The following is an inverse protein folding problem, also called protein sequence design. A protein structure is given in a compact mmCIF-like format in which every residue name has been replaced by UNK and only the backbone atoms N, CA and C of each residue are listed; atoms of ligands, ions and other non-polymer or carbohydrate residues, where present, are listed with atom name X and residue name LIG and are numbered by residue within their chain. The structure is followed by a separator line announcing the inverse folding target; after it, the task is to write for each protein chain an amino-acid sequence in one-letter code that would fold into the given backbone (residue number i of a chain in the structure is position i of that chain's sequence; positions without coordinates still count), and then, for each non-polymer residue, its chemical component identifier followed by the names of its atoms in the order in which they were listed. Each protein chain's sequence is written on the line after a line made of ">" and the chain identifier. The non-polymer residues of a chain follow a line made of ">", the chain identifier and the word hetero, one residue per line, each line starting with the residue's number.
data_IF_796118065031
#
_entry.id   IF_796118065031
#
_cell.length_a   1.000
_cell.length_b   1.000
_cell.length_c   1.000
_cell.angle_alpha   90.00
_cell.angle_beta   90.00
_cell.angle_gamma   90.00
#
_symmetry.space_group_name_H-M   'P 1'
#
loop_
_entity.id
_entity.type
_entity.pdbx_description
1 polymer ?
#
# COMPACT_ATOMS: atom_id res chain seq x y z
N UNK A 1 -4.24 -12.88 66.93
CA UNK A 1 -4.49 -12.19 65.36
C UNK A 1 -5.34 -12.81 64.93
N UNK A 2 -5.96 -14.22 64.51
CA UNK A 2 -6.91 -14.26 63.44
C UNK A 2 -8.28 -13.65 63.35
N UNK A 3 -8.68 -13.11 64.96
CA UNK A 3 -9.90 -12.44 64.99
C UNK A 3 -10.16 -11.01 63.86
N UNK A 4 -8.97 -10.06 64.10
CA UNK A 4 -8.92 -8.93 63.13
C UNK A 4 -8.44 -9.02 61.53
N UNK A 5 -8.15 -10.89 60.97
CA UNK A 5 -7.75 -10.37 59.81
C UNK A 5 -9.50 -11.23 59.35
N UNK A 6 -10.31 -11.72 60.15
CA UNK A 6 -11.38 -11.30 59.13
C UNK A 6 -12.27 -10.53 58.53
N UNK A 7 -12.33 -9.51 59.82
CA UNK A 7 -13.18 -8.18 58.93
C UNK A 7 -12.44 -7.23 58.35
N UNK A 8 -11.10 -7.27 58.16
CA UNK A 8 -10.28 -6.55 57.38
C UNK A 8 -10.68 -7.28 55.87
N UNK A 9 -10.30 -8.43 55.99
CA UNK A 9 -11.10 -9.33 54.48
C UNK A 9 -12.24 -9.21 54.38
N UNK A 10 -13.08 -9.25 54.71
CA UNK A 10 -14.46 -8.23 54.67
C UNK A 10 -14.75 -7.27 54.00
N UNK A 11 -13.71 -6.56 54.41
CA UNK A 11 -13.92 -5.26 54.10
C UNK A 11 -12.93 -4.73 52.57
N UNK A 12 -11.73 -5.45 52.33
CA UNK A 12 -11.55 -5.17 51.06
C UNK A 12 -12.82 -6.58 49.99
N UNK A 13 -13.51 -7.00 50.11
CA UNK A 13 -14.48 -7.53 49.20
C UNK A 13 -14.72 -6.53 48.97
N UNK A 14 -15.50 -5.64 50.23
CA UNK A 14 -16.70 -4.80 49.72
C UNK A 14 -15.96 -3.39 48.97
N UNK A 15 -15.02 -3.36 49.19
CA UNK A 15 -13.89 -2.32 48.44
C UNK A 15 -13.93 -2.43 46.78
N UNK A 16 -13.97 -3.77 46.22
CA UNK A 16 -13.71 -4.69 45.10
C UNK A 16 -15.22 -4.45 44.34
N UNK A 17 -16.41 -4.55 45.10
CA UNK A 17 -17.76 -4.61 44.25
C UNK A 17 -18.37 -3.30 44.10
N UNK A 18 -17.07 -2.41 43.40
CA UNK A 18 -17.62 -1.35 42.65
C UNK A 18 -18.76 -1.47 41.37
N UNK A 19 -19.70 -1.26 40.92
CA UNK A 19 -19.86 -1.72 39.76
C UNK A 19 -19.64 -1.06 38.90
N UNK A 20 -18.76 -2.03 38.34
CA UNK A 20 -18.04 -1.92 36.77
C UNK A 20 -19.39 -1.55 35.94
N UNK A 21 -19.44 -0.21 35.47
CA UNK A 21 -20.54 0.07 34.10
C UNK A 21 -19.57 -0.35 32.65
N UNK A 22 -20.07 -1.22 32.70
CA UNK A 22 -19.49 -2.04 31.24
C UNK A 22 -20.50 -1.96 30.09
N UNK A 23 -21.72 -1.74 30.57
CA UNK A 23 -22.67 -1.83 29.30
C UNK A 23 -23.01 -0.50 28.17
N UNK A 24 -21.98 -0.39 27.60
CA UNK A 24 -21.94 0.69 26.42
C UNK A 24 -23.79 1.00 26.71
N UNK A 25 -24.32 2.79 26.40
CA UNK A 25 -25.90 2.58 26.01
C UNK A 25 -25.85 2.27 24.73
N UNK A 26 -26.87 1.17 24.18
CA UNK A 26 -27.48 1.74 23.22
C UNK A 26 -28.21 2.64 22.50
N UNK A 27 -28.27 3.57 23.43
CA UNK A 27 -29.32 5.13 22.91
C UNK A 27 -29.15 5.45 21.64
N UNK A 28 -27.83 5.01 21.04
CA UNK A 28 -28.13 5.49 19.24
C UNK A 28 -28.24 4.68 18.55
N UNK A 29 -28.37 3.65 18.73
CA UNK A 29 -29.07 2.64 18.10
C UNK A 29 -30.60 2.74 17.33
N UNK A 30 -30.67 2.73 16.18
CA UNK A 30 -32.13 3.11 15.07
C UNK A 30 -32.11 1.65 14.46
N UNK A 31 -33.49 1.20 14.28
CA UNK A 31 -34.28 0.46 13.16
C UNK A 31 -34.19 1.41 12.06
N UNK A 32 -33.11 1.33 10.73
CA UNK A 32 -33.12 2.35 9.72
C UNK A 32 -33.78 1.05 8.68
N UNK A 33 -34.83 1.24 8.06
CA UNK A 33 -35.61 1.11 6.70
C UNK A 33 -36.26 2.11 5.78
N UNK A 34 -36.81 1.58 4.81
CA UNK A 34 -36.88 2.23 3.59
C UNK A 34 -36.80 1.46 1.95
N UNK A 35 -37.27 2.22 1.07
CA UNK A 35 -37.08 2.02 0.02
C UNK A 35 -36.30 2.23 -1.08
N UNK A 36 -35.26 2.26 -1.86
CA UNK A 36 -34.82 2.32 -2.66
C UNK A 36 -35.67 2.12 -4.48
N UNK A 37 -35.67 3.21 -4.82
CA UNK A 37 -35.78 3.52 -5.88
C UNK A 37 -35.17 4.29 -7.02
N UNK A 38 -35.29 3.89 -8.40
CA UNK A 38 -35.08 5.17 -9.65
C UNK A 38 -35.50 6.03 -9.26
N UNK A 39 -34.25 7.22 -9.64
CA UNK A 39 -34.61 8.75 -10.03
C UNK A 39 -35.43 8.43 -10.83
N UNK A 40 -35.33 8.08 -12.12
CA UNK A 40 -35.96 8.48 -13.50
C UNK A 40 -37.07 7.57 -13.89
N UNK A 41 -37.60 6.49 -13.16
CA UNK A 41 -38.62 5.93 -13.13
C UNK A 41 -39.53 5.81 -12.07
N UNK A 42 -39.19 5.55 -10.34
CA UNK A 42 -39.30 5.78 -9.48
C UNK A 42 -39.60 4.12 -9.32
N UNK A 43 -39.20 3.12 -10.16
CA UNK A 43 -39.21 2.14 -10.11
C UNK A 43 -38.23 1.34 -8.84
N UNK A 44 -38.74 0.17 -8.44
CA UNK A 44 -37.55 -0.41 -7.24
C UNK A 44 -36.06 -0.82 -7.89
N UNK A 45 -35.57 -0.65 -7.06
CA UNK A 45 -34.42 -1.16 -7.48
C UNK A 45 -33.86 -2.48 -6.37
N UNK A 46 -34.61 -3.89 -6.81
CA UNK A 46 -34.75 -4.59 -6.16
C UNK A 46 -33.06 -5.44 -5.86
N UNK A 47 -32.54 -5.86 -5.17
CA UNK A 47 -31.08 -6.40 -4.70
C UNK A 47 -29.50 -5.45 -4.41
N UNK A 48 -30.35 -4.49 -4.40
CA UNK A 48 -29.47 -3.15 -3.85
C UNK A 48 -28.39 -3.53 -2.76
N UNK A 49 -27.26 -3.41 -2.59
CA UNK A 49 -26.45 -2.99 -1.52
C UNK A 49 -26.84 -1.74 -0.17
N UNK A 50 -26.68 -2.03 0.47
CA UNK A 50 -27.14 -0.96 1.61
C UNK A 50 -25.95 -1.23 2.90
N UNK A 51 -24.82 -0.16 2.91
CA UNK A 51 -24.18 -0.58 3.49
C UNK A 51 -23.63 0.40 4.40
N UNK A 52 -23.17 0.47 5.72
CA UNK A 52 -22.09 1.98 6.66
C UNK A 52 -21.26 1.70 6.21
N UNK A 53 -21.10 3.14 5.71
CA UNK A 53 -19.65 3.56 5.32
C UNK A 53 -18.20 2.89 6.38
N UNK A 54 -17.37 2.02 5.85
CA UNK A 54 -15.89 1.64 6.56
C UNK A 54 -16.07 0.28 7.33
N UNK A 55 -17.50 -0.35 7.49
CA UNK A 55 -17.87 -1.35 8.11
C UNK A 55 -18.26 -2.85 7.05
N UNK A 56 -18.37 -3.71 7.86
CA UNK A 56 -18.77 -4.64 7.46
C UNK A 56 -20.48 -5.06 7.18
N UNK A 57 -21.05 -3.84 8.38
CA UNK A 57 -22.70 -3.56 8.68
C UNK A 57 -23.28 -3.36 7.31
N UNK A 58 -24.36 -4.01 6.70
CA UNK A 58 -25.07 -3.94 5.71
C UNK A 58 -26.43 -4.93 5.63
N UNK A 59 -27.18 -4.41 4.76
CA UNK A 59 -28.03 -5.35 4.30
C UNK A 59 -28.36 -5.24 2.82
N UNK A 60 -29.29 -6.13 2.04
CA UNK A 60 -29.48 -5.92 0.82
C UNK A 60 -31.27 -5.83 0.70
N UNK A 61 -31.56 -4.79 -0.68
CA UNK A 61 -32.70 -4.80 -0.70
C UNK A 61 -33.78 -5.82 -0.98
N UNK A 62 -34.43 -6.10 -0.82
CA UNK A 62 -35.46 -7.26 -1.76
C UNK A 62 -36.21 -6.46 -2.78
N UNK A 63 -37.23 -8.12 -3.60
CA UNK A 63 -37.45 -7.52 -4.52
C UNK A 63 -38.58 -6.11 -5.17
N UNK A 64 -38.54 -5.46 -4.12
CA UNK A 64 -39.18 -4.20 -4.15
C UNK A 64 -38.80 -2.85 -3.62
N UNK A 65 -37.54 -3.40 -3.46
CA UNK A 65 -36.51 -2.49 -3.00
C UNK A 65 -36.39 -2.48 -1.62
N UNK A 66 -37.08 -2.80 -0.66
CA UNK A 66 -37.39 -2.62 0.48
C UNK A 66 -36.38 -2.98 1.43
N UNK A 67 -35.41 -2.40 2.66
CA UNK A 67 -34.69 -2.77 3.47
C UNK A 67 -34.68 -2.59 5.00
N UNK A 68 -34.14 -2.92 5.37
CA UNK A 68 -34.21 -2.49 7.03
C UNK A 68 -32.89 -3.52 7.94
N UNK A 69 -32.20 -2.87 8.50
CA UNK A 69 -31.03 -3.00 9.39
C UNK A 69 -31.34 -1.97 10.56
N UNK A 70 -30.26 -2.39 11.40
CA UNK A 70 -29.64 -1.67 12.62
C UNK A 70 -28.33 -0.98 12.14
N UNK A 71 -28.66 0.92 12.38
CA UNK A 71 -27.77 1.73 12.20
C UNK A 71 -27.40 2.66 13.43
N UNK A 72 -26.56 3.01 13.51
CA UNK A 72 -26.15 3.88 14.77
C UNK A 72 -26.73 5.42 14.04
N UNK A 73 -27.30 6.56 14.65
CA UNK A 73 -27.30 7.82 14.75
C UNK A 73 -25.63 9.03 14.15
N UNK A 74 -26.16 9.23 13.17
CA UNK A 74 -24.92 9.58 12.85
C UNK A 74 -23.87 9.16 11.58
N UNK A 75 -24.35 7.66 11.53
CA UNK A 75 -23.66 7.01 10.52
C UNK A 75 -23.99 7.09 8.97
N UNK A 76 -23.10 7.63 7.90
CA UNK A 76 -23.05 7.21 6.57
C UNK A 76 -23.80 5.80 5.81
N UNK A 77 -24.70 5.45 5.45
CA UNK A 77 -25.02 4.80 4.64
C UNK A 77 -24.58 4.30 3.20
N UNK A 78 -24.27 3.77 2.56
CA UNK A 78 -23.82 3.85 1.39
C UNK A 78 -24.54 3.13 0.48
N UNK A 79 -25.23 3.25 -0.72
CA UNK A 79 -25.91 2.66 -1.46
C UNK A 79 -25.55 2.47 -2.54
N UNK A 80 -25.39 1.28 -3.23
CA UNK A 80 -24.82 0.66 -4.47
C UNK A 80 -25.67 0.02 -4.77
N UNK A 81 -25.84 -0.23 -6.54
CA UNK A 81 -26.29 -1.04 -7.43
C UNK A 81 -25.50 -1.11 -8.64
N UNK A 82 -25.95 -2.34 -9.20
CA UNK A 82 -25.04 -2.45 -10.76
C UNK A 82 -25.99 -1.35 -11.85
N UNK A 83 -25.27 -0.45 -12.07
CA UNK A 83 -25.95 0.14 -13.16
C UNK A 83 -26.50 1.51 -12.65
N UNK A 84 -26.19 1.77 -11.23
CA UNK A 84 -26.53 2.63 -10.32
C UNK A 84 -25.31 3.18 -9.90
N UNK A 85 -25.14 4.83 -10.19
CA UNK A 85 -24.16 5.90 -9.27
C UNK A 85 -24.32 5.58 -7.80
N UNK A 86 -23.22 5.63 -7.04
CA UNK A 86 -23.26 4.83 -5.59
C UNK A 86 -23.67 5.99 -5.10
N UNK A 87 -24.23 6.26 -3.46
CA UNK A 87 -25.11 7.52 -2.95
C UNK A 87 -24.86 7.48 -1.80
N UNK A 88 -24.32 8.33 -0.92
CA UNK A 88 -24.31 8.37 0.45
C UNK A 88 -25.22 9.26 1.38
N UNK A 89 -25.92 8.51 2.39
CA UNK A 89 -27.08 8.94 3.45
C UNK A 89 -26.31 9.05 4.51
N UNK A 90 -26.53 9.94 5.18
CA UNK A 90 -25.94 10.32 6.61
C UNK A 90 -27.31 10.15 7.62
N UNK A 91 -27.30 9.71 8.28
CA UNK A 91 -28.49 9.19 9.53
C UNK A 91 -28.38 10.32 10.33
N UNK A 92 -29.60 11.24 10.05
CA UNK A 92 -29.26 12.31 11.50
C UNK A 92 -29.58 12.03 12.56
N UNK A 93 -28.48 12.75 13.29
CA UNK A 93 -28.10 13.05 14.58
C UNK A 93 -29.24 12.95 15.79
N UNK A 94 -30.46 14.17 15.00
CA UNK A 94 -30.96 14.53 16.27
C UNK A 94 -32.68 13.89 15.83
N UNK A 95 -32.22 12.48 16.15
CA UNK A 95 -33.68 11.84 15.96
C UNK A 95 -33.69 11.20 17.42
N UNK A 96 -35.28 11.65 17.85
CA UNK A 96 -35.44 11.41 18.97
C UNK A 96 -36.11 9.71 18.85
N UNK A 97 -36.25 9.30 18.22
CA UNK A 97 -36.91 7.79 18.32
C UNK A 97 -36.21 7.04 17.93
N UNK A 98 -36.82 5.73 17.98
CA UNK A 98 -35.59 3.86 18.02
C UNK A 98 -36.09 3.86 16.42
N UNK A 99 -36.87 4.14 15.13
CA UNK A 99 -36.92 4.05 14.11
C UNK A 99 -36.73 4.91 13.08
N UNK A 100 -36.09 5.02 11.55
CA UNK A 100 -36.09 6.07 10.84
C UNK A 100 -36.55 5.66 9.23
N UNK A 101 -37.33 5.74 8.65
CA UNK A 101 -37.83 5.40 7.32
C UNK A 101 -37.76 6.29 5.99
N UNK A 102 -36.81 5.86 5.28
CA UNK A 102 -36.48 6.71 4.33
C UNK A 102 -36.77 6.01 2.41
N UNK A 103 -37.09 7.03 1.66
CA UNK A 103 -37.42 6.97 0.62
C UNK A 103 -35.76 7.14 0.08
N UNK A 104 -35.22 6.46 -0.63
CA UNK A 104 -33.93 6.41 -1.30
C UNK A 104 -33.88 6.26 -2.91
N UNK A 105 -33.90 7.29 -3.11
CA UNK A 105 -33.28 7.70 -5.31
C UNK A 105 -32.06 7.63 -5.50
N UNK A 106 -31.85 6.44 -6.37
CA UNK A 106 -30.69 6.18 -6.72
C UNK A 106 -30.42 6.91 -8.47
N UNK A 107 -29.72 7.48 -9.12
CA UNK A 107 -29.22 7.95 -10.07
C UNK A 107 -28.82 6.74 -11.17
N UNK A 108 -28.84 6.47 -11.85
CA UNK A 108 -28.57 5.62 -12.99
C UNK A 108 -27.03 6.05 -13.71
N UNK A 109 -26.06 4.89 -13.69
CA UNK A 109 -24.38 5.42 -14.02
C UNK A 109 -24.93 5.11 -15.35
N UNK A 110 -25.03 5.23 -16.29
CA UNK A 110 -24.67 5.32 -18.05
C UNK A 110 -23.51 5.72 -18.29
N UNK A 111 -22.34 4.67 -18.01
CA UNK A 111 -21.25 4.80 -18.75
C UNK A 111 -21.38 4.78 -19.98
N UNK A 112 -21.64 6.30 -20.77
CA UNK A 112 -21.61 5.70 -22.13
C UNK A 112 -20.09 6.23 -22.70
N UNK A 113 -20.24 4.83 -23.34
CA UNK A 113 -18.77 4.58 -24.05
C UNK A 113 -18.87 5.13 -25.63
N UNK A 114 -17.74 5.33 -25.79
CA UNK A 114 -16.88 5.69 -27.18
C UNK A 114 -17.55 4.96 -28.44
N UNK A 115 -18.09 5.28 -29.67
CA UNK A 115 -18.53 4.20 -30.12
C UNK A 115 -17.49 4.56 -31.44
N UNK A 116 -17.04 2.98 -31.81
CA UNK A 116 -16.03 2.89 -32.31
C UNK A 116 -16.27 2.80 -33.76
N UNK A 117 -16.20 3.55 -35.35
CA UNK A 117 -17.10 2.95 -36.05
C UNK A 117 -15.06 2.16 -36.60
N UNK A 118 -16.24 0.88 -36.83
CA UNK A 118 -15.45 -0.23 -37.83
C UNK A 118 -15.50 -0.22 -39.45
N UNK A 119 -14.68 0.15 -39.79
CA UNK A 119 -14.84 0.25 -41.22
C UNK A 119 -14.06 -0.79 -42.29
N UNK A 120 -14.70 -1.53 -43.32
CA UNK A 120 -14.10 -2.78 -43.80
C UNK A 120 -12.49 -2.39 -44.41
N UNK A 121 -11.81 -3.54 -44.48
CA UNK A 121 -10.79 -3.37 -45.13
C UNK A 121 -11.02 -3.05 -46.75
N UNK A 122 -9.78 -2.54 -47.78
CA UNK A 122 -10.13 -2.49 -48.84
C UNK A 122 -9.85 -3.65 -49.82
N UNK A 123 -8.84 -4.69 -48.74
CA UNK A 123 -8.91 -5.60 -49.43
C UNK A 123 -7.72 -6.54 -48.36
N UNK A 124 -7.75 -7.73 -48.53
CA UNK A 124 -7.04 -8.66 -47.34
C UNK A 124 -5.54 -8.65 -46.99
N UNK A 125 -5.09 -8.03 -48.33
CA UNK A 125 -3.35 -7.63 -48.44
C UNK A 125 -3.44 -6.76 -47.40
N UNK A 126 -4.25 -5.52 -47.45
CA UNK A 126 -4.10 -3.99 -46.61
C UNK A 126 -4.41 -4.15 -45.03
N UNK A 127 -5.37 -5.42 -45.04
CA UNK A 127 -5.18 -5.73 -43.43
C UNK A 127 -4.10 -6.72 -42.98
N UNK A 128 -4.10 -7.70 -44.10
CA UNK A 128 -2.44 -8.42 -43.73
C UNK A 128 -1.14 -7.73 -42.88
N UNK A 129 -1.12 -6.35 -44.12
CA UNK A 129 0.11 -5.33 -43.91
C UNK A 129 0.00 -4.62 -42.52
N UNK A 130 -1.25 -3.86 -42.45
CA UNK A 130 -2.22 -2.96 -41.43
C UNK A 130 -1.50 -4.08 -39.85
N UNK A 131 -1.77 -5.34 -39.93
CA UNK A 131 -2.06 -6.03 -38.78
C UNK A 131 -0.71 -6.24 -38.27
N UNK A 132 0.14 -6.92 -39.54
CA UNK A 132 1.85 -7.01 -38.93
C UNK A 132 2.34 -6.08 -38.68
N UNK A 133 2.04 -4.59 -39.07
CA UNK A 133 2.82 -3.12 -38.80
C UNK A 133 1.88 -2.63 -37.08
N UNK A 134 0.62 -3.58 -37.08
CA UNK A 134 -0.20 -2.71 -35.43
C UNK A 134 1.02 -3.08 -33.94
N UNK A 135 1.38 -1.36 -33.95
CA UNK A 135 2.07 -1.21 -32.88
C UNK A 135 0.56 -1.81 -31.59
N UNK A 136 0.98 -2.62 -30.91
CA UNK A 136 -0.20 -3.03 -29.76
C UNK A 136 0.78 -2.55 -28.80
N UNK A 137 0.16 -1.37 -27.80
CA UNK A 137 0.53 -0.83 -26.42
C UNK A 137 1.34 -1.71 -25.69
N UNK A 138 2.44 -2.02 -25.04
CA UNK A 138 2.24 -3.29 -23.99
C UNK A 138 1.08 -2.96 -22.69
N UNK A 139 0.57 -3.91 -22.18
CA UNK A 139 0.08 -4.31 -20.60
C UNK A 139 0.72 -3.77 -19.76
N UNK A 140 0.02 -3.24 -18.85
CA UNK A 140 0.80 -2.86 -17.84
C UNK A 140 1.81 -3.45 -17.07
N UNK A 141 0.77 -4.37 -16.50
CA UNK A 141 2.10 -6.18 -16.51
C UNK A 141 3.55 -5.91 -17.71
N UNK A 142 3.31 -6.30 -18.79
CA UNK A 142 4.30 -6.23 -19.59
C UNK A 142 5.27 -5.03 -18.89
N UNK A 143 4.57 -3.88 -19.10
CA UNK A 143 5.69 -2.37 -18.64
C UNK A 143 6.32 -2.81 -17.23
N UNK A 144 5.84 -3.47 -16.46
CA UNK A 144 6.01 -3.61 -15.48
C UNK A 144 7.52 -4.50 -14.71
N UNK A 145 7.24 -5.41 -15.86
CA UNK A 145 8.41 -6.48 -16.32
C UNK A 145 9.31 -5.76 -16.57
N UNK A 146 9.42 -5.07 -18.05
CA UNK A 146 10.43 -4.46 -18.61
C UNK A 146 11.10 -3.14 -17.82
N UNK A 147 10.47 -2.81 -16.85
CA UNK A 147 11.15 -1.53 -15.49
C UNK A 147 11.88 -2.16 -14.54
N UNK A 148 11.68 -3.56 -14.81
CA UNK A 148 11.88 -4.30 -13.72
C UNK A 148 13.18 -5.49 -14.04
N UNK A 149 13.58 -5.45 -15.42
CA UNK A 149 14.45 -6.30 -16.27
C UNK A 149 15.45 -5.91 -15.32
N UNK A 150 16.27 -6.86 -14.89
CA UNK A 150 17.64 -7.16 -13.94
C UNK A 150 18.41 -6.12 -14.94
N UNK A 151 19.15 -6.53 -16.12
CA UNK A 151 19.92 -5.44 -17.17
C UNK A 151 19.58 -4.29 -17.43
N UNK A 152 18.07 -3.87 -17.07
CA UNK A 152 18.08 -2.62 -17.19
C UNK A 152 18.01 -1.74 -15.98
N UNK A 153 18.13 -3.09 -14.78
CA UNK A 153 18.19 -2.09 -13.52
C UNK A 153 19.54 -1.90 -13.09
N UNK A 154 20.52 -2.57 -13.50
CA UNK A 154 21.88 -3.17 -13.85
C UNK A 154 22.74 -1.80 -14.25
N UNK A 155 22.32 -1.64 -15.36
CA UNK A 155 22.08 -0.41 -16.34
C UNK A 155 22.27 0.67 -15.82
N UNK A 156 20.99 1.21 -15.23
CA UNK A 156 20.57 2.47 -14.32
C UNK A 156 21.24 2.31 -13.01
N UNK A 157 21.54 1.32 -12.06
CA UNK A 157 22.84 1.43 -11.31
C UNK A 157 23.93 1.97 -11.36
N UNK A 158 24.53 1.28 -12.35
CA UNK A 158 25.83 1.95 -12.72
C UNK A 158 26.22 3.57 -13.30
N UNK A 159 24.79 4.29 -13.87
CA UNK A 159 24.77 5.39 -14.10
C UNK A 159 24.67 6.54 -12.69
N UNK A 160 23.74 5.51 -11.98
CA UNK A 160 23.51 6.60 -10.39
C UNK A 160 24.75 6.74 -9.32
N UNK A 161 24.97 7.91 -9.29
CA UNK A 161 25.87 7.93 -8.04
C UNK A 161 25.32 7.12 -7.24
N UNK A 162 26.91 6.99 -6.31
CA UNK A 162 26.66 6.36 -5.10
C UNK A 162 25.90 7.56 -3.82
N UNK A 163 24.81 6.39 -3.18
CA UNK A 163 23.92 7.11 -2.25
C UNK A 163 24.76 7.78 -1.46
N UNK A 164 24.55 8.49 -0.02
CA UNK A 164 25.71 8.71 1.28
C UNK A 164 25.51 7.70 1.90
N UNK A 165 24.93 6.69 1.83
CA UNK A 165 24.48 5.24 2.93
C UNK A 165 25.62 4.42 1.84
N UNK A 166 25.50 4.35 0.35
CA UNK A 166 26.46 3.53 -0.11
C UNK A 166 28.01 4.07 -0.10
N UNK A 167 27.68 5.44 -0.16
CA UNK A 167 29.34 5.91 0.14
C UNK A 167 29.92 5.62 1.46
N UNK A 168 29.18 5.90 2.46
CA UNK A 168 29.44 5.19 3.89
C UNK A 168 29.43 3.81 3.96
N UNK A 169 29.04 2.93 3.59
CA UNK A 169 29.64 1.30 3.35
C UNK A 169 30.64 1.04 3.03
N UNK A 170 30.55 1.72 1.53
CA UNK A 170 31.64 2.18 0.76
C UNK A 170 33.59 2.28 1.84
N UNK A 171 33.06 2.95 2.17
CA UNK A 171 34.38 3.69 3.22
C UNK A 171 34.55 2.97 4.24
N UNK A 172 33.84 2.42 5.21
CA UNK A 172 33.62 1.32 6.18
C UNK A 172 34.27 -0.05 5.86
N UNK A 173 33.86 -0.52 4.32
CA UNK A 173 34.67 -1.66 3.80
C UNK A 173 36.21 -1.90 3.12
N UNK A 174 36.25 -0.16 2.91
CA UNK A 174 37.48 0.32 2.45
C UNK A 174 38.42 0.23 4.11
N UNK A 175 38.03 0.87 4.98
CA UNK A 175 38.52 0.34 5.99
C UNK A 175 39.00 -1.15 6.62
N UNK A 176 37.22 -1.88 6.27
CA UNK A 176 37.91 -3.10 7.19
C UNK A 176 38.65 -4.03 6.33
N UNK A 177 38.41 -3.83 5.12
CA UNK A 177 39.49 -4.58 3.93
C UNK A 177 41.03 -4.14 4.13
N UNK A 178 41.14 -2.69 4.77
CA UNK A 178 42.59 -2.41 5.52
C UNK A 178 43.31 -3.09 6.69
N UNK A 179 41.98 -2.82 7.37
CA UNK A 179 42.16 -3.73 8.70
C UNK A 179 42.30 -5.41 8.99
N UNK A 180 41.84 -5.58 7.68
CA UNK A 180 41.94 -7.29 7.66
C UNK A 180 43.51 -7.63 7.06
N UNK A 181 44.02 -6.61 6.04
CA UNK A 181 45.46 -6.83 5.95
C UNK A 181 46.33 -5.95 6.77
N UNK A 182 45.73 -5.16 7.81
CA UNK A 182 46.71 -4.87 8.99
C UNK A 182 47.64 -5.68 9.72
N UNK A 183 47.51 -6.67 9.88
CA UNK A 183 47.89 -8.11 10.29
C UNK A 183 48.51 -9.02 9.80
N UNK A 184 48.31 -8.87 8.58
CA UNK A 184 48.82 -9.83 7.39
C UNK A 184 49.52 -8.98 6.52
N UNK A 185 50.89 -9.27 6.25
CA UNK A 185 51.70 -8.82 4.98
C UNK A 185 50.82 -8.48 3.81
N UNK A 186 50.01 -7.44 3.70
CA UNK A 186 49.69 -7.62 1.91
C UNK A 186 50.03 -7.76 1.21
N UNK A 187 49.90 -8.34 -0.14
CA UNK A 187 50.91 -9.60 -0.66
C UNK A 187 51.58 -8.69 -1.50
N UNK A 188 51.78 -7.23 -1.24
CA UNK A 188 52.72 -6.38 -1.62
C UNK A 188 53.99 -6.14 -1.18
N UNK A 189 54.14 -7.16 -0.47
CA UNK A 189 55.79 -7.62 -0.15
C UNK A 189 56.16 -8.37 -0.86
N UNK A 190 55.44 -9.80 -1.70
CA UNK A 190 56.39 -10.56 -2.62
C UNK A 190 56.22 -9.88 -4.07
N UNK A 191 55.10 -9.20 -4.16
CA UNK A 191 54.97 -8.40 -5.43
C UNK A 191 55.64 -7.33 -5.93
N UNK A 192 56.23 -6.74 -4.81
CA UNK A 192 57.29 -5.44 -4.69
C UNK A 192 58.86 -5.57 -4.67
N UNK A 193 59.01 -7.23 -4.14
CA UNK A 193 60.32 -7.80 -4.59
C UNK A 193 60.22 -8.19 -6.41
N UNK A 194 59.36 -8.62 -6.77
CA UNK A 194 59.48 -9.26 -7.90
C UNK A 194 58.78 -7.99 -9.37
N UNK A 195 58.74 -6.13 -8.44
CA UNK A 195 58.13 -5.23 -9.50
C UNK A 195 59.38 -4.82 -10.13
N UNK A 196 59.41 -5.31 -11.47
CA UNK A 196 60.84 -5.02 -12.13
C UNK A 196 61.21 -2.88 -12.15
N UNK A 197 59.85 -2.46 -11.87
CA UNK A 197 60.44 -0.93 -11.65
C UNK A 197 60.69 -0.38 -10.42
N UNK A 198 59.92 -1.22 -9.77
CA UNK A 198 60.60 -0.90 -8.46
C UNK A 198 62.14 -0.80 -7.97
N UNK A 199 62.69 -2.26 -8.81
CA UNK A 199 64.27 -2.12 -8.82
C UNK A 199 65.27 -1.31 -9.25
N UNK A 200 64.12 -0.91 -10.56
CA UNK A 200 64.73 0.11 -11.30
C UNK A 200 65.05 0.98 -11.01
N UNK A 201 64.16 2.04 -10.09
CA UNK A 201 63.90 2.62 -9.31
C UNK A 201 65.30 3.02 -7.99
N UNK A 202 65.42 1.29 -6.96
CA UNK A 202 66.60 1.65 -6.47
C UNK A 202 67.85 1.48 -7.14
N UNK A 203 68.14 0.46 -8.25
CA UNK A 203 69.14 0.68 -8.76
C UNK A 203 69.90 2.88 -8.96
N UNK A 204 68.60 3.36 -9.34
CA UNK A 204 69.10 5.36 -10.23
C UNK A 204 69.26 5.32 -8.43
N UNK A 205 68.65 5.41 -7.60
CA UNK A 205 68.71 5.87 -6.24
C UNK A 205 69.97 5.46 -5.78
N UNK A 206 70.35 4.06 -6.27
CA UNK A 206 71.78 3.53 -5.17
C UNK A 206 73.40 4.28 -5.98
N UNK A 207 72.63 4.61 -7.45
CA UNK A 207 73.67 5.57 -8.22
C UNK A 207 73.82 6.91 -7.81
N UNK A 208 72.71 7.32 -7.87
CA UNK A 208 72.69 8.86 -7.35
C UNK A 208 73.20 9.04 -6.05
N UNK A 209 73.51 8.01 -5.12
CA UNK A 209 74.36 7.93 -3.92
C UNK A 209 73.43 7.74 -2.59
N UNK A 210 72.14 8.20 -2.90
CA UNK A 210 71.58 8.77 -1.30
C UNK A 210 71.13 7.64 -0.30
N UNK A 211 71.84 6.84 -0.36
CA UNK A 211 71.84 5.43 0.62
C UNK A 211 73.28 5.55 1.63
N UNK A 212 74.16 6.85 0.56
CA UNK A 212 75.70 7.27 1.43
C UNK A 212 75.20 8.13 2.98
N UNK A 213 75.80 7.26 3.81
CA UNK A 213 75.78 7.82 5.42
C UNK A 213 76.25 9.28 5.08
N UNK A 214 75.40 10.69 5.12
CA UNK A 214 75.92 12.02 5.59
C UNK A 214 76.43 12.46 6.62
N UNK A 215 77.96 12.30 6.48
CA UNK A 215 78.63 12.78 7.77
C UNK A 215 78.53 14.27 8.25
#
# INVERSE_FOLDING_TARGET
>A
MQRILFPIFLSIIFFTLSPLKAQENDEDLIQFSGVVVSQDSISPVPFATVMIKNTSRGTTTDYYGYFSFVAKKGDTVVFSSIGYKKSDFVVPDTLSGSYYSLIHSMTRDTVQLETVDVFPWPSAKDFKDAFLNLNIPDDDLAIARKNLDPELLQERAEEMPMTGSMNFKWQMQQRSNQLYYAGQSRMNNLSNLLNPIAWAKFIEAWKRGDFKRKE
#
